data_IF_503046325918
#
_entry.id   IF_503046325918
#
_cell.length_a   1.000
_cell.length_b   1.000
_cell.length_c   1.000
_cell.angle_alpha   90.00
_cell.angle_beta   90.00
_cell.angle_gamma   90.00
#
_symmetry.space_group_name_H-M   'P 1'
#
loop_
_entity.id
_entity.type
_entity.pdbx_description
1 polymer ?
#
# COMPACT_ATOMS: atom_id res chain seq x y z
N UNK A 1 -3.86 1.01 -2.85
CA UNK A 1 -2.84 1.97 -2.60
C UNK A 1 -3.03 2.91 -2.13
N UNK A 2 -4.46 3.89 -2.09
CA UNK A 2 -5.22 4.46 -1.90
C UNK A 2 -4.35 6.16 -1.38
N UNK A 3 -4.21 6.34 -2.79
CA UNK A 3 -3.65 7.98 -2.76
C UNK A 3 -4.16 8.46 -4.02
N UNK A 4 -5.06 7.76 -3.97
CA UNK A 4 -6.35 8.82 -5.55
C UNK A 4 -6.53 10.17 -4.82
N UNK A 5 -6.68 11.22 -5.94
CA UNK A 5 -6.88 12.50 -5.47
C UNK A 5 -8.60 12.71 -5.36
N UNK A 6 -9.79 11.92 -5.86
CA UNK A 6 -10.72 12.11 -5.13
C UNK A 6 -11.52 10.57 -5.81
N UNK A 7 -12.71 10.35 -5.70
CA UNK A 7 -13.57 9.32 -5.05
C UNK A 7 -15.17 9.79 -5.91
N UNK A 8 -15.65 9.72 -7.01
CA UNK A 8 -16.82 10.13 -7.32
C UNK A 8 -17.12 12.20 -7.19
N UNK A 9 -15.52 12.70 -7.44
CA UNK A 9 -15.62 14.36 -7.01
C UNK A 9 -15.34 14.78 -5.60
N UNK A 10 -15.51 13.68 -4.58
CA UNK A 10 -15.01 13.49 -3.30
C UNK A 10 -13.82 13.36 -2.93
N UNK A 11 -12.81 14.37 -1.75
CA UNK A 11 -11.57 13.78 -1.36
C UNK A 11 -11.16 13.50 -0.60
N UNK A 12 -12.21 13.08 0.27
CA UNK A 12 -12.24 12.28 1.91
C UNK A 12 -12.87 10.99 1.48
N UNK A 13 -12.65 9.70 1.58
CA UNK A 13 -12.82 8.73 1.05
C UNK A 13 -11.84 7.53 1.22
N UNK A 14 -12.24 6.07 0.94
CA UNK A 14 -11.45 5.27 1.52
C UNK A 14 -10.41 4.93 0.56
N UNK A 15 -10.43 5.70 -0.99
CA UNK A 15 -9.20 5.29 -1.40
C UNK A 15 -8.25 7.03 -1.68
N UNK A 16 -8.79 7.42 -0.66
CA UNK A 16 -7.87 9.27 -0.38
C UNK A 16 -6.88 9.20 0.51
N UNK A 17 -6.83 8.51 1.57
CA UNK A 17 -5.88 8.65 3.34
C UNK A 17 -4.91 8.84 2.68
N UNK A 18 -4.07 8.23 1.77
CA UNK A 18 -2.67 8.21 2.06
C UNK A 18 -2.26 9.71 0.73
N UNK A 19 -2.95 10.16 0.01
CA UNK A 19 -2.92 11.34 -0.38
C UNK A 19 -2.92 12.44 0.22
N UNK A 20 -3.51 12.59 1.23
CA UNK A 20 -4.00 13.28 2.64
C UNK A 20 -2.95 13.57 3.36
N UNK A 21 -2.59 12.67 3.45
CA UNK A 21 -1.19 12.19 4.74
C UNK A 21 0.21 12.61 4.12
N UNK A 22 0.33 12.92 2.86
CA UNK A 22 1.22 13.15 1.98
C UNK A 22 0.86 14.38 2.05
N UNK A 23 0.15 14.88 1.47
CA UNK A 23 -0.26 16.47 1.34
C UNK A 23 -0.54 17.57 3.23
N UNK A 24 -0.66 16.98 3.77
CA UNK A 24 -0.72 17.52 5.17
C UNK A 24 0.32 17.40 5.77
N UNK A 25 1.67 16.78 5.09
CA UNK A 25 3.38 16.85 6.24
C UNK A 25 3.28 15.77 6.81
N UNK A 26 2.06 14.84 7.40
CA UNK A 26 2.26 13.87 7.92
C UNK A 26 2.87 12.62 8.31
N UNK A 27 3.39 12.46 6.86
CA UNK A 27 4.17 10.84 6.59
C UNK A 27 5.62 11.36 6.49
N UNK A 28 6.53 10.84 6.90
CA UNK A 28 7.92 10.39 6.26
C UNK A 28 8.01 9.71 5.43
N UNK A 29 7.93 10.56 3.83
CA UNK A 29 7.80 9.70 3.03
C UNK A 29 9.10 8.71 2.43
N UNK A 30 10.00 8.98 2.71
CA UNK A 30 10.95 7.83 2.96
C UNK A 30 10.77 6.73 4.12
N UNK A 31 10.20 7.07 4.52
CA UNK A 31 9.79 5.90 5.48
C UNK A 31 8.20 5.21 5.60
N UNK A 32 8.06 5.19 4.29
CA UNK A 32 6.48 4.77 3.88
C UNK A 32 6.77 3.07 3.19
N UNK A 33 6.20 2.20 3.39
CA UNK A 33 6.70 1.06 2.67
C UNK A 33 4.57 0.42 2.45
N UNK A 34 4.28 0.08 1.34
CA UNK A 34 3.17 -0.59 0.97
C UNK A 34 3.14 -1.73 0.33
N UNK A 35 3.26 -2.58 0.62
CA UNK A 35 2.84 -3.72 0.45
C UNK A 35 1.64 -4.98 -0.17
N UNK A 36 1.89 -5.50 -1.35
CA UNK A 36 0.69 -6.52 -1.70
C UNK A 36 -0.46 -5.94 -2.57
N UNK A 37 -0.08 -4.45 -3.40
CA UNK A 37 -0.43 -4.07 -4.51
C UNK A 37 -0.66 -4.92 -5.25
N UNK A 38 -1.81 -5.06 -6.05
CA UNK A 38 -2.22 -5.73 -7.12
C UNK A 38 -3.54 -5.13 -7.66
N UNK A 39 -4.06 -5.96 -8.55
CA UNK A 39 -5.11 -5.55 -9.32
C UNK A 39 -5.35 -4.69 -11.30
N UNK A 40 -6.54 -4.59 -11.55
CA UNK A 40 -6.23 -4.18 -12.18
C UNK A 40 -6.11 -2.22 -12.14
N UNK A 41 -5.17 -1.65 -12.35
CA UNK A 41 -5.03 0.20 -12.13
C UNK A 41 -5.86 0.77 -13.30
N UNK A 42 -6.34 1.76 -13.35
CA UNK A 42 -6.95 3.01 -14.36
C UNK A 42 -5.44 3.11 -15.25
N UNK A 43 -4.48 3.53 -15.02
CA UNK A 43 -3.90 3.58 -15.63
C UNK A 43 -2.36 2.81 -15.14
N UNK A 44 -1.50 2.60 -16.03
CA UNK A 44 -0.45 2.20 -15.47
C UNK A 44 0.90 2.78 -15.07
N UNK A 45 0.19 4.37 -14.47
CA UNK A 45 1.32 5.25 -13.83
C UNK A 45 0.78 5.16 -12.65
N UNK A 46 -0.21 4.59 -12.15
CA UNK A 46 -1.33 4.89 -10.73
C UNK A 46 0.04 4.49 -9.83
N UNK A 47 0.91 3.83 -9.87
CA UNK A 47 2.19 2.95 -8.79
C UNK A 47 2.99 4.21 -8.89
N UNK A 48 3.10 4.97 -9.56
CA UNK A 48 4.34 5.74 -10.14
C UNK A 48 4.13 7.28 -8.84
N UNK A 49 2.99 7.76 -8.79
CA UNK A 49 2.73 8.79 -7.93
C UNK A 49 3.57 8.32 -6.54
N UNK A 50 3.21 6.82 -5.43
CA UNK A 50 3.44 7.05 -4.42
C UNK A 50 5.42 7.04 -4.50
N UNK A 51 5.93 6.37 -5.63
CA UNK A 51 7.53 6.31 -5.76
C UNK A 51 7.66 7.35 -5.79
N UNK A 52 7.38 8.78 -6.71
CA UNK A 52 7.57 10.03 -6.73
C UNK A 52 7.35 10.51 -5.35
N UNK A 53 7.07 10.01 -4.59
CA UNK A 53 7.20 10.89 -3.39
C UNK A 53 7.67 10.17 -2.59
N UNK A 54 8.49 9.03 -2.80
CA UNK A 54 9.65 8.42 -1.70
C UNK A 54 9.17 7.10 -1.36
N UNK A 55 7.90 6.68 -1.40
CA UNK A 55 7.34 5.55 -0.86
C UNK A 55 7.80 4.43 -1.71
N UNK A 56 7.97 3.31 -1.12
CA UNK A 56 8.69 2.17 -1.35
C UNK A 56 7.37 0.94 -1.76
N UNK A 57 7.03 0.75 -2.79
CA UNK A 57 5.94 -0.10 -3.02
C UNK A 57 6.57 -1.59 -3.50
N UNK A 58 5.68 -2.72 -3.12
CA UNK A 58 6.15 -3.86 -3.01
C UNK A 58 4.71 -4.92 -3.76
N UNK A 59 4.87 -5.16 -5.02
CA UNK A 59 3.45 -5.71 -5.57
C UNK A 59 3.44 -6.79 -4.56
N UNK A 60 2.16 -7.70 -4.84
CA UNK A 60 1.65 -9.00 -4.86
C UNK A 60 2.77 -10.30 -5.77
N UNK A 61 3.05 -9.97 -6.78
CA UNK A 61 4.05 -10.81 -7.67
C UNK A 61 5.33 -10.44 -6.91
N UNK A 62 6.07 -9.41 -6.51
CA UNK A 62 7.22 -9.34 -5.33
C UNK A 62 6.87 -10.44 -4.41
N UNK A 63 5.64 -10.80 -3.71
CA UNK A 63 5.75 -11.66 -2.53
C UNK A 63 5.68 -12.79 -2.57
N UNK A 64 5.04 -13.16 -4.56
CA UNK A 64 4.97 -14.66 -4.39
C UNK A 64 6.03 -15.62 -4.45
N UNK A 65 5.87 -16.86 -4.13
CA UNK A 65 6.69 -18.08 -4.16
C UNK A 65 7.97 -18.10 -3.09
N UNK A 66 7.90 -17.28 -2.07
CA UNK A 66 9.14 -16.87 -1.35
C UNK A 66 8.80 -16.44 0.10
N UNK A 67 9.60 -17.02 1.04
CA UNK A 67 9.65 -16.08 2.57
C UNK A 67 9.67 -14.55 2.38
N UNK A 68 9.01 -13.66 3.24
CA UNK A 68 8.79 -12.19 3.47
C UNK A 68 9.97 -12.14 4.55
N UNK A 69 10.42 -13.00 5.43
CA UNK A 69 11.78 -12.14 6.22
C UNK A 69 12.31 -11.90 5.95
N UNK A 70 13.33 -11.96 4.62
CA UNK A 70 14.04 -10.90 4.10
C UNK A 70 14.02 -9.30 3.85
N UNK A 71 12.42 -9.32 3.27
CA UNK A 71 11.57 -8.16 2.77
C UNK A 71 11.99 -7.17 4.19
N UNK A 72 11.34 -8.12 5.68
CA UNK A 72 11.05 -7.64 6.81
C UNK A 72 12.11 -7.13 7.39
N UNK A 73 13.73 -7.44 7.39
CA UNK A 73 14.66 -7.00 7.55
C UNK A 73 15.19 -5.78 6.98
N UNK A 74 14.61 -5.54 5.61
CA UNK A 74 14.78 -4.43 5.04
C UNK A 74 14.00 -3.06 5.09
N UNK A 75 12.69 -3.47 5.24
CA UNK A 75 11.75 -3.01 6.00
C UNK A 75 11.97 -2.21 7.45
N UNK A 76 12.54 -3.16 8.30
CA UNK A 76 12.89 -2.60 9.56
C UNK A 76 14.29 -1.46 9.47
N UNK A 77 15.29 -1.79 9.02
CA UNK A 77 16.38 -0.78 8.21
C UNK A 77 15.65 0.35 7.96
N UNK A 78 14.60 0.54 6.88
CA UNK A 78 14.34 1.85 6.01
C UNK A 78 12.91 2.66 7.55
N UNK A 79 12.47 1.82 8.35
CA UNK A 79 12.13 2.35 9.66
C UNK A 79 12.90 2.98 10.40
N UNK A 80 13.56 2.41 10.60
CA UNK A 80 14.73 2.83 11.75
C UNK A 80 14.06 3.07 13.11
N UNK A 81 14.67 3.84 14.00
CA UNK A 81 14.08 3.30 15.24
C UNK A 81 13.14 4.83 15.79
N UNK A 82 12.37 5.56 14.80
CA UNK A 82 11.17 6.69 15.02
C UNK A 82 10.50 5.81 14.93
N UNK A 83 9.17 6.67 15.42
CA UNK A 83 7.83 5.99 15.28
C UNK A 83 7.15 5.43 14.27
N UNK A 84 6.46 4.67 13.99
CA UNK A 84 6.02 3.66 12.90
C UNK A 84 4.60 3.48 13.14
N UNK A 85 3.63 3.43 12.07
CA UNK A 85 2.40 3.49 12.21
C UNK A 85 2.14 1.96 11.48
N UNK A 86 1.32 1.17 11.74
CA UNK A 86 0.64 -0.06 11.14
C UNK A 86 -0.56 -0.04 10.58
N UNK A 87 -0.95 0.15 9.36
CA UNK A 87 -2.08 0.35 8.86
C UNK A 87 -2.63 -1.26 7.94
N UNK A 88 -3.44 -1.88 8.38
CA UNK A 88 -3.74 -2.86 7.86
C UNK A 88 -4.84 -3.49 7.19
N UNK A 89 -4.95 -3.74 5.61
CA UNK A 89 -5.82 -3.33 4.93
C UNK A 89 -6.66 -5.43 4.61
N UNK A 90 -7.69 -5.50 5.12
CA UNK A 90 -7.89 -7.14 4.94
C UNK A 90 -8.24 -7.73 3.84
N UNK A 91 -8.19 -6.67 2.46
CA UNK A 91 -8.33 -7.11 1.24
C UNK A 91 -6.67 -7.37 0.98
N UNK A 92 -5.55 -7.12 1.54
CA UNK A 92 -4.44 -7.42 1.16
C UNK A 92 -4.11 -8.77 0.98
N UNK A 93 -5.50 -9.46 1.95
CA UNK A 93 -5.01 -11.18 1.70
C UNK A 93 -5.69 -11.84 0.33
N UNK A 94 -5.68 -13.07 -0.02
CA UNK A 94 -6.36 -13.44 -1.20
C UNK A 94 -7.84 -14.19 -0.53
N UNK A 95 -8.66 -13.56 -1.09
CA UNK A 95 -10.24 -13.91 -0.96
C UNK A 95 -10.75 -15.25 -0.69
N UNK A 96 -9.75 -16.52 -0.65
CA UNK A 96 -9.85 -17.46 -0.04
C UNK A 96 -9.60 -18.05 1.40
N UNK A 97 -9.02 -16.74 1.51
CA UNK A 97 -8.76 -16.45 3.23
C UNK A 97 -9.55 -15.50 4.33
N UNK A 98 -9.69 -14.40 3.03
CA UNK A 98 -10.56 -13.57 3.59
C UNK A 98 -11.80 -12.54 2.82
N UNK A 99 -12.80 -13.28 3.09
CA UNK A 99 -13.80 -13.01 1.50
C UNK A 99 -14.75 -11.86 1.87
N UNK A 100 -14.68 -11.07 3.04
CA UNK A 100 -15.45 -10.64 3.48
C UNK A 100 -15.18 -9.19 3.80
N UNK A 101 -14.97 -9.01 2.36
CA UNK A 101 -14.38 -7.25 2.08
C UNK A 101 -15.03 -6.72 1.18
N UNK A 102 -14.81 -5.11 1.27
CA UNK A 102 -15.71 -4.24 0.04
C UNK A 102 -15.45 -4.59 -1.29
N UNK A 103 -13.70 -4.57 -1.38
CA UNK A 103 -13.10 -4.94 -2.66
C UNK A 103 -11.54 -5.66 -2.74
N UNK A 104 -12.74 -6.99 -2.67
CA UNK A 104 -11.51 -8.19 -2.79
C UNK A 104 -11.04 -7.90 -4.24
N UNK A 105 -9.91 -8.64 -4.11
CA UNK A 105 -8.91 -8.75 -5.17
C UNK A 105 -8.17 -10.14 -4.97
N UNK A 106 -8.05 -10.88 -6.89
CA UNK A 106 -7.71 -12.29 -6.52
C UNK A 106 -6.09 -12.20 -6.86
N UNK A 107 -5.37 -13.26 -5.77
CA UNK A 107 -3.96 -13.31 -5.96
C UNK A 107 -3.39 -12.95 -4.88
N UNK A 108 -3.75 -12.70 -3.38
CA UNK A 108 -3.50 -12.03 -2.50
C UNK A 108 -2.42 -12.59 -1.75
N UNK A 109 -2.04 -12.16 -0.85
CA UNK A 109 -1.18 -12.64 0.70
C UNK A 109 -1.91 -13.94 1.06
N UNK A 110 -0.97 -14.93 1.89
CA UNK A 110 -1.00 -15.92 2.62
C UNK A 110 -0.41 -15.68 4.36
#
# INVERSE_FOLDING_TARGET
>A
ADINEHQFGEAIAHGTPFRRAVEEGLLDCKRVVQIGLRGSGYAAEDFDWPRGQGFRVVTAEDCWHKSLTPLMAEVRQQMGDGPVYVSYDIDSLDPGIAPGTGTPEIGGLT
#
